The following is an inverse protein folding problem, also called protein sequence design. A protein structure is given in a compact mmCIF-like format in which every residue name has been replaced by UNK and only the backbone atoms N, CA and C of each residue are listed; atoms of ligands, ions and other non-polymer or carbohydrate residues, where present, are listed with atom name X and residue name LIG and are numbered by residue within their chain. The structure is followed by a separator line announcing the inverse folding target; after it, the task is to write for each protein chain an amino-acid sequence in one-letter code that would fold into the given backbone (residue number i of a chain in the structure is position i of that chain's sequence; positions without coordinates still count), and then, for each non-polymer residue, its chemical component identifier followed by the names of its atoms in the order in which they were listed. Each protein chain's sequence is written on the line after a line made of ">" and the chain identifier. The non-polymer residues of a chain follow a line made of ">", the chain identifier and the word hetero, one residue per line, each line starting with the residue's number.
data_IF_600288299894
#
_entry.id   IF_600288299894
#
_cell.length_a   1.000
_cell.length_b   1.000
_cell.length_c   1.000
_cell.angle_alpha   90.00
_cell.angle_beta   90.00
_cell.angle_gamma   90.00
#
_symmetry.space_group_name_H-M   'P 1'
#
loop_
_entity.id
_entity.type
_entity.pdbx_description
1 polymer ?
#
# COMPACT_ATOMS: atom_id res chain seq x y z
N UNK A 1 26.04 4.62 -13.57
CA UNK A 1 26.59 3.12 -12.14
C UNK A 1 25.50 3.85 -10.63
N UNK A 2 25.16 3.10 -10.23
CA UNK A 2 24.45 2.81 -8.80
C UNK A 2 25.61 2.70 -7.82
N UNK A 3 25.45 3.93 -7.15
CA UNK A 3 26.41 4.04 -5.51
C UNK A 3 25.99 2.72 -4.66
N UNK A 4 27.11 2.03 -4.41
CA UNK A 4 26.86 1.13 -3.32
C UNK A 4 27.87 1.65 -2.43
N UNK A 5 27.09 2.13 -1.04
CA UNK A 5 28.09 2.93 -0.27
C UNK A 5 28.55 1.71 1.00
N UNK A 6 28.14 0.42 0.90
CA UNK A 6 28.58 -0.80 1.92
C UNK A 6 29.69 -1.81 1.01
N UNK A 7 29.30 -1.92 -0.09
CA UNK A 7 30.12 -2.76 -0.96
C UNK A 7 31.05 -2.10 -2.03
N UNK A 8 31.86 -3.53 -2.29
CA UNK A 8 32.97 -2.60 -3.72
C UNK A 8 32.19 -2.96 -5.07
N UNK A 9 31.38 -3.66 -4.83
CA UNK A 9 30.62 -3.88 -6.52
C UNK A 9 29.50 -3.16 -6.62
N UNK A 10 29.82 -1.88 -7.87
CA UNK A 10 28.01 -1.19 -7.67
C UNK A 10 26.64 -1.52 -8.72
N UNK A 11 26.00 -0.87 -8.84
CA UNK A 11 24.79 -1.46 -9.11
C UNK A 11 24.79 -0.35 -10.58
N UNK A 12 24.35 -0.88 -11.75
CA UNK A 12 24.27 -0.09 -12.76
C UNK A 12 22.84 0.00 -13.03
N UNK A 13 22.73 1.05 -14.38
CA UNK A 13 21.08 1.51 -14.73
C UNK A 13 21.32 1.27 -16.23
N UNK A 14 20.41 0.82 -17.00
CA UNK A 14 20.23 0.80 -18.55
C UNK A 14 18.49 1.85 -18.40
N UNK A 15 18.46 2.89 -19.35
CA UNK A 15 17.23 3.10 -19.18
C UNK A 15 16.74 3.43 -18.55
N UNK A 16 15.47 2.62 -18.04
CA UNK A 16 14.47 2.50 -16.99
C UNK A 16 14.52 1.76 -16.10
N UNK A 17 15.76 0.40 -16.63
CA UNK A 17 16.09 -0.53 -15.86
C UNK A 17 17.32 -0.56 -15.05
N UNK A 18 16.71 -0.85 -13.40
CA UNK A 18 18.44 -0.42 -12.48
C UNK A 18 18.52 -2.23 -11.42
N UNK A 19 19.84 -2.30 -12.03
CA UNK A 19 20.28 -3.61 -11.51
C UNK A 19 20.80 -3.22 -10.11
N UNK A 20 20.72 -4.00 -9.19
CA UNK A 20 21.20 -3.95 -7.57
C UNK A 20 21.35 -5.00 -6.64
N UNK A 21 22.43 -5.03 -5.95
CA UNK A 21 22.52 -6.23 -5.01
C UNK A 21 21.30 -6.68 -4.64
N UNK A 22 21.35 -8.16 -4.46
CA UNK A 22 20.39 -8.86 -3.90
C UNK A 22 20.27 -9.43 -1.98
N UNK A 23 21.26 -8.40 -1.46
CA UNK A 23 21.19 -8.32 0.03
C UNK A 23 20.62 -7.07 0.83
N UNK A 24 19.77 -7.97 1.46
CA UNK A 24 18.54 -6.63 1.90
C UNK A 24 19.06 -5.26 2.13
N UNK A 25 20.11 -5.34 2.93
CA UNK A 25 20.79 -4.17 3.50
C UNK A 25 21.71 -3.12 2.47
N UNK A 26 21.92 -3.87 1.44
CA UNK A 26 22.76 -3.53 0.62
C UNK A 26 21.68 -2.72 -1.05
N UNK A 27 20.68 -3.27 -0.87
CA UNK A 27 19.71 -3.07 -1.46
C UNK A 27 19.10 -1.62 -0.88
N UNK A 28 18.57 -1.41 -0.10
CA UNK A 28 18.17 -0.36 0.80
C UNK A 28 19.02 1.05 0.42
N UNK A 29 20.01 0.85 0.30
CA UNK A 29 21.03 1.85 0.57
C UNK A 29 21.54 1.88 -1.17
N UNK A 30 21.68 1.42 -1.99
CA UNK A 30 21.43 1.24 -3.56
C UNK A 30 19.84 1.99 -3.65
N UNK A 31 19.17 1.64 -3.74
CA UNK A 31 17.57 2.17 -3.83
C UNK A 31 17.49 4.01 -3.15
N UNK A 32 18.04 4.14 -2.13
CA UNK A 32 18.37 5.45 -0.92
C UNK A 32 18.87 6.23 -2.35
N UNK A 33 20.08 6.10 -2.89
CA UNK A 33 20.63 6.49 -4.26
C UNK A 33 20.57 6.81 -5.66
N UNK A 34 19.39 5.85 -5.52
CA UNK A 34 18.50 6.19 -7.45
C UNK A 34 17.21 7.16 -6.66
N UNK A 35 16.36 6.87 -5.60
CA UNK A 35 14.92 7.42 -5.68
C UNK A 35 15.08 9.21 -5.80
N UNK A 36 15.92 9.90 -5.98
CA UNK A 36 15.58 11.60 -6.06
C UNK A 36 16.43 11.15 -7.55
N UNK A 37 16.58 10.37 -8.44
CA UNK A 37 16.65 10.61 -9.88
C UNK A 37 15.46 9.47 -11.00
N UNK A 38 14.78 9.06 -9.95
CA UNK A 38 13.45 8.24 -10.65
C UNK A 38 12.59 9.81 -10.90
N UNK A 39 12.09 9.85 -12.19
CA UNK A 39 10.69 10.77 -12.78
C UNK A 39 9.38 10.20 -11.50
N UNK A 40 9.34 10.87 -10.61
CA UNK A 40 8.14 11.04 -9.75
C UNK A 40 6.98 11.22 -10.16
N UNK A 41 5.65 10.74 -9.19
CA UNK A 41 4.29 11.12 -9.43
C UNK A 41 3.91 11.43 -8.73
N UNK A 42 2.34 12.55 -8.48
CA UNK A 42 1.71 12.18 -7.51
C UNK A 42 1.90 11.06 -6.29
N UNK A 43 2.34 11.50 -5.26
CA UNK A 43 3.12 10.71 -3.99
C UNK A 43 0.95 9.69 -4.11
N UNK A 44 1.44 8.41 -3.81
CA UNK A 44 0.82 7.48 -3.61
C UNK A 44 0.26 7.53 -2.03
N UNK A 45 -0.98 8.45 -1.84
CA UNK A 45 -1.51 8.11 -0.34
C UNK A 45 -2.25 6.81 0.08
N UNK A 46 -2.29 6.24 1.56
CA UNK A 46 -2.85 4.90 1.63
C UNK A 46 -3.40 5.22 3.21
N UNK A 47 -4.55 4.73 3.07
CA UNK A 47 -5.51 4.78 4.78
C UNK A 47 -5.50 3.19 5.07
N UNK A 48 -5.99 2.73 5.97
CA UNK A 48 -6.11 0.93 6.10
C UNK A 48 -7.30 1.25 7.72
N UNK A 49 -8.04 0.60 7.51
CA UNK A 49 -8.96 0.40 7.98
C UNK A 49 -8.78 -1.32 8.82
N UNK A 50 -8.95 -1.66 10.07
CA UNK A 50 -9.55 -2.83 10.47
C UNK A 50 -10.48 -2.79 10.65
N UNK A 51 -11.16 -4.24 10.42
CA UNK A 51 -12.26 -4.51 10.34
C UNK A 51 -12.56 -6.32 11.15
N UNK A 52 -13.16 -6.42 12.25
CA UNK A 52 -12.88 -7.87 12.85
C UNK A 52 -14.30 -8.47 12.27
N UNK A 53 -14.32 -8.89 11.23
CA UNK A 53 -15.58 -9.43 10.13
C UNK A 53 -14.80 -10.39 9.17
N UNK A 54 -15.16 -11.42 8.87
CA UNK A 54 -14.24 -12.26 7.35
C UNK A 54 -14.47 -11.73 6.11
N UNK A 55 -13.50 -11.71 5.41
CA UNK A 55 -13.33 -11.20 4.32
C UNK A 55 -14.77 -11.53 3.12
N UNK A 56 -14.93 -12.53 3.51
CA UNK A 56 -16.31 -12.75 2.67
C UNK A 56 -17.90 -11.81 2.92
N UNK A 57 -18.11 -11.87 4.03
CA UNK A 57 -18.95 -10.63 5.15
C UNK A 57 -18.94 -9.50 4.63
N UNK A 58 -17.72 -8.53 4.16
CA UNK A 58 -17.42 -7.12 3.90
C UNK A 58 -17.40 -7.72 2.09
N UNK A 59 -17.10 -8.44 1.44
CA UNK A 59 -16.94 -8.63 0.00
C UNK A 59 -18.04 -7.72 -1.00
N UNK A 60 -19.13 -7.76 -0.54
CA UNK A 60 -20.36 -7.61 -1.81
C UNK A 60 -20.33 -5.97 -1.13
N UNK A 61 -20.17 -5.19 -0.26
CA UNK A 61 -20.39 -3.85 0.41
C UNK A 61 -18.86 -3.46 -0.15
N UNK A 62 -17.59 -4.06 0.06
CA UNK A 62 -16.76 -3.44 -0.25
C UNK A 62 -16.29 -3.19 -1.80
N UNK A 63 -17.33 -4.34 -2.43
CA UNK A 63 -17.47 -4.14 -4.09
C UNK A 63 -18.09 -2.92 -4.83
N UNK A 64 -19.53 -2.80 -3.99
CA UNK A 64 -19.74 -1.40 -3.77
C UNK A 64 -19.01 -0.27 -3.81
N UNK A 65 -18.87 0.03 -2.93
CA UNK A 65 -17.51 0.56 -2.49
C UNK A 65 -16.80 1.44 -3.38
N UNK A 66 -16.67 -0.21 -4.07
CA UNK A 66 -15.22 0.21 -5.05
C UNK A 66 -15.81 1.01 -6.37
N UNK A 67 -16.62 0.49 -6.93
CA UNK A 67 -17.50 1.15 -8.35
C UNK A 67 -17.76 2.46 -7.99
N UNK A 68 -18.00 2.74 -6.66
CA UNK A 68 -18.07 4.76 -6.25
C UNK A 68 -16.88 4.90 -6.14
N UNK A 69 -15.55 4.46 -6.02
CA UNK A 69 -14.44 5.30 -6.03
C UNK A 69 -13.60 4.55 -7.35
N UNK A 70 -13.98 4.56 -8.60
CA UNK A 70 -12.63 3.66 -9.68
C UNK A 70 -11.32 4.33 -9.82
N UNK A 71 -11.60 5.75 -9.50
CA UNK A 71 -9.94 6.56 -9.32
C UNK A 71 -9.29 6.13 -7.99
N UNK A 72 -9.68 5.20 -6.72
CA UNK A 72 -9.12 4.63 -6.06
C UNK A 72 -8.74 3.42 -5.90
N UNK A 73 -7.94 2.49 -5.50
CA UNK A 73 -7.11 1.22 -5.25
C UNK A 73 -8.19 0.81 -3.84
N UNK A 74 -8.59 -0.28 -3.69
CA UNK A 74 -8.72 -0.85 -2.69
C UNK A 74 -8.92 -2.45 -2.43
N UNK A 75 -7.83 -2.34 -1.44
CA UNK A 75 -7.48 -4.18 -1.17
C UNK A 75 -7.57 -5.00 0.03
N UNK A 76 -8.44 -5.93 0.02
CA UNK A 76 -8.65 -6.79 1.48
C UNK A 76 -7.27 -7.47 1.78
N UNK A 77 -6.76 -7.81 3.25
CA UNK A 77 -6.00 -8.62 3.74
C UNK A 77 -6.77 -9.36 4.67
N UNK A 78 -7.18 -10.26 4.44
CA UNK A 78 -7.37 -10.93 5.55
C UNK A 78 -6.71 -11.26 6.82
N UNK A 79 -6.79 -11.57 8.14
CA UNK A 79 -5.30 -11.70 8.74
C UNK A 79 -6.57 -13.03 9.96
N UNK A 80 -5.63 -13.69 10.70
CA UNK A 80 -6.41 -14.22 12.11
C UNK A 80 -5.09 -13.62 13.42
N UNK A 81 -6.06 -13.44 13.95
CA UNK A 81 -5.21 -12.99 15.62
C UNK A 81 -5.98 -13.52 16.70
N UNK A 82 -5.39 -13.82 17.78
CA UNK A 82 -6.22 -14.72 18.93
C UNK A 82 -7.21 -15.66 18.67
N UNK A 83 -6.74 -16.29 17.72
CA UNK A 83 -8.25 -17.06 16.95
C UNK A 83 -9.31 -16.51 16.24
N UNK A 84 -9.59 -14.70 16.59
CA UNK A 84 -10.47 -14.08 16.14
C UNK A 84 -10.01 -13.94 14.34
N UNK A 85 -10.97 -13.54 13.49
CA UNK A 85 -10.91 -13.64 11.54
C UNK A 85 -10.68 -12.19 11.71
N UNK A 86 -10.21 -11.59 10.87
CA UNK A 86 -10.40 -10.21 10.55
C UNK A 86 -9.93 -9.81 9.22
N UNK A 87 -10.13 -8.71 8.82
CA UNK A 87 -9.67 -7.96 7.36
C UNK A 87 -9.12 -6.88 7.51
N UNK A 88 -7.96 -6.65 6.72
CA UNK A 88 -7.50 -4.75 7.04
C UNK A 88 -8.08 -4.22 5.38
N UNK A 89 -8.66 -3.63 5.32
CA UNK A 89 -8.76 -2.47 3.71
C UNK A 89 -7.90 -1.65 3.92
N UNK A 90 -7.53 -1.77 2.72
CA UNK A 90 -6.63 -0.09 2.54
C UNK A 90 -7.04 0.18 1.24
N UNK A 91 -7.39 1.05 1.25
CA UNK A 91 -7.51 1.96 0.06
C UNK A 91 -6.44 3.43 -0.15
N UNK A 92 -6.05 3.09 -0.99
CA UNK A 92 -4.55 3.59 -2.09
C UNK A 92 -5.40 4.76 -3.07
N UNK A 93 -4.79 5.97 -2.93
CA UNK A 93 -5.11 7.24 -4.24
C UNK A 93 -4.18 8.26 -4.52
N UNK A 94 -4.51 9.08 -5.17
CA UNK A 94 -3.02 10.51 -5.14
C UNK A 94 -4.05 11.85 -4.63
N UNK A 95 -5.35 12.00 -4.26
CA UNK A 95 -6.20 12.91 -3.86
C UNK A 95 -6.57 12.38 -1.89
N UNK A 96 -5.90 13.02 -1.27
CA UNK A 96 -6.36 13.17 0.11
C UNK A 96 -8.19 13.12 0.50
N UNK A 97 -8.17 13.55 -0.03
CA UNK A 97 -10.03 14.13 0.11
C UNK A 97 -10.78 13.53 -0.37
N UNK A 98 -10.72 11.80 -1.97
CA UNK A 98 -11.22 11.24 -2.21
C UNK A 98 -10.67 9.59 -1.17
N UNK A 99 -9.71 9.78 -0.60
CA UNK A 99 -9.63 9.09 0.64
C UNK A 99 -10.03 9.22 1.72
N UNK A 100 -10.39 10.13 2.40
CA UNK A 100 -11.13 10.33 3.49
C UNK A 100 -12.83 10.31 3.15
N UNK A 101 -12.89 10.72 2.39
CA UNK A 101 -14.62 10.19 2.16
C UNK A 101 -14.53 8.83 1.87
N UNK A 102 -13.72 8.31 0.77
CA UNK A 102 -14.02 6.43 1.22
C UNK A 102 -13.94 5.80 2.50
N UNK A 103 -12.87 6.55 2.88
CA UNK A 103 -12.56 5.41 4.62
C UNK A 103 -14.13 5.96 5.36
N UNK A 104 -14.54 7.07 5.71
CA UNK A 104 -15.27 8.00 6.21
C UNK A 104 -16.78 6.86 5.61
N UNK A 105 -17.01 6.55 4.56
CA UNK A 105 -18.25 5.63 3.99
C UNK A 105 -17.96 4.34 4.24
N UNK A 106 -16.10 3.32 4.37
CA UNK A 106 -16.39 1.99 4.96
C UNK A 106 -16.67 2.09 6.49
N UNK A 107 -15.97 2.64 7.09
CA UNK A 107 -16.51 3.15 8.25
C UNK A 107 -17.94 3.21 8.70
N UNK A 108 -18.99 3.75 8.20
CA UNK A 108 -20.13 3.88 8.00
C UNK A 108 -20.96 2.21 7.96
N UNK A 109 -19.91 1.92 6.69
CA UNK A 109 -20.56 0.18 6.57
C UNK A 109 -20.45 -0.31 7.73
N UNK A 110 -19.29 -0.37 8.35
CA UNK A 110 -18.88 -1.51 9.05
C UNK A 110 -18.49 -0.51 10.48
N UNK A 111 -19.34 -0.14 10.85
CA UNK A 111 -19.13 0.41 12.50
C UNK A 111 -19.03 -0.50 13.13
N UNK A 112 -17.65 -0.05 14.20
CA UNK A 112 -16.78 -1.04 15.31
C UNK A 112 -17.64 -1.17 16.12
N UNK A 113 -18.01 -2.71 16.83
CA UNK A 113 -18.47 -2.68 17.80
C UNK A 113 -17.21 -1.89 18.79
N UNK A 114 -17.50 -1.44 20.18
CA UNK A 114 -17.37 -0.58 20.91
C UNK A 114 -16.18 -1.56 21.71
N UNK A 115 -15.02 -1.13 21.95
CA UNK A 115 -13.80 -1.83 22.69
C UNK A 115 -14.33 -2.21 24.12
#
# INVERSE_FOLDING_TARGET
>A
LIDNPISAAPGFSIGNVHVMAGVPNIFQAMVASVLPRLTGGKPMLSQSLRIDRGEGTIAEALAALAADFPDLSMGSYPFIQNGAYGTNIVIRGTDSARIDTAMTRLAALFPGEPA
#
